data_IF_169769009500
#
_entry.id   IF_169769009500
#
_cell.length_a   1.000
_cell.length_b   1.000
_cell.length_c   1.000
_cell.angle_alpha   90.00
_cell.angle_beta   90.00
_cell.angle_gamma   90.00
#
_symmetry.space_group_name_H-M   'P 1'
#
loop_
_entity.id
_entity.type
_entity.pdbx_description
1 polymer ?
#
# COMPACT_ATOMS: atom_id res chain seq x y z
N UNK A 1 -4.14 24.07 15.93
CA UNK A 1 -4.62 23.42 14.03
C UNK A 1 -5.01 22.07 14.75
N UNK A 2 -6.06 22.07 13.93
CA UNK A 2 -7.38 21.18 13.98
C UNK A 2 -7.45 20.41 12.71
N UNK A 3 -7.29 19.03 12.88
CA UNK A 3 -7.33 18.03 11.49
C UNK A 3 -8.39 17.12 11.56
N UNK A 4 -9.37 16.55 10.44
CA UNK A 4 -10.06 15.46 10.36
C UNK A 4 -9.50 14.41 9.61
N UNK A 5 -8.97 12.96 10.49
CA UNK A 5 -8.93 11.89 9.51
C UNK A 5 -10.29 11.05 9.43
N UNK A 6 -10.81 11.04 8.15
CA UNK A 6 -11.88 10.09 7.96
C UNK A 6 -11.45 8.29 7.46
N UNK A 7 -11.91 7.36 8.03
CA UNK A 7 -11.09 6.28 8.01
C UNK A 7 -10.91 5.69 8.86
N UNK A 8 -10.96 4.27 9.38
CA UNK A 8 -10.29 3.39 10.88
C UNK A 8 -9.06 2.54 9.93
N UNK A 9 -9.33 2.35 8.26
CA UNK A 9 -8.20 0.95 7.45
C UNK A 9 -7.01 1.64 8.29
N UNK A 10 -5.91 0.87 7.48
CA UNK A 10 -4.17 0.48 8.08
C UNK A 10 -3.47 1.87 7.62
N UNK A 11 -4.27 2.40 6.37
CA UNK A 11 -3.78 4.08 5.98
C UNK A 11 -4.46 5.36 7.04
N UNK A 12 -5.87 5.01 8.04
CA UNK A 12 -6.06 6.08 8.43
C UNK A 12 -5.14 6.08 9.94
N UNK A 13 -5.00 4.68 10.21
CA UNK A 13 -3.72 4.82 11.89
C UNK A 13 -2.84 5.06 11.37
N UNK A 14 -2.12 5.12 10.16
CA UNK A 14 -0.95 5.12 10.01
C UNK A 14 -1.39 7.18 9.69
N UNK A 15 -2.17 7.02 8.93
CA UNK A 15 -2.03 9.20 9.57
C UNK A 15 -2.60 9.59 10.60
N UNK A 16 -3.00 8.80 11.50
CA UNK A 16 -3.43 9.84 12.58
C UNK A 16 -1.98 9.62 13.72
N UNK A 17 -1.38 8.47 13.42
CA UNK A 17 -0.10 8.11 14.23
C UNK A 17 0.97 9.41 13.37
N UNK A 18 1.51 9.53 12.65
CA UNK A 18 1.93 10.48 11.82
C UNK A 18 1.86 11.36 12.20
N UNK A 19 0.71 12.17 12.70
CA UNK A 19 0.01 13.39 12.60
C UNK A 19 0.63 14.01 13.75
N UNK A 20 0.02 13.22 14.75
CA UNK A 20 0.10 12.99 16.49
C UNK A 20 1.61 12.66 16.98
N UNK A 21 2.69 12.47 16.04
CA UNK A 21 3.82 11.98 16.37
C UNK A 21 5.01 13.45 15.94
N UNK A 22 4.67 13.62 14.28
CA UNK A 22 5.34 14.70 14.12
C UNK A 22 4.85 15.90 14.27
N UNK A 23 3.49 16.62 14.23
CA UNK A 23 3.28 17.69 15.03
C UNK A 23 2.37 17.55 16.50
N UNK A 24 3.34 18.27 17.39
CA UNK A 24 2.53 18.19 18.59
C UNK A 24 1.53 19.45 19.01
N UNK A 25 1.14 20.18 18.39
CA UNK A 25 0.34 20.58 18.79
C UNK A 25 -1.07 20.77 17.87
N UNK A 26 -0.75 19.64 17.82
CA UNK A 26 -2.09 19.55 16.31
C UNK A 26 -2.96 18.51 17.37
N UNK A 27 -4.46 18.98 17.22
CA UNK A 27 -5.33 18.51 17.01
C UNK A 27 -6.08 17.18 16.30
N UNK A 28 -6.48 16.15 16.27
CA UNK A 28 -6.61 15.30 15.46
C UNK A 28 -7.87 14.44 15.81
N UNK A 29 -9.17 14.74 15.15
CA UNK A 29 -9.89 13.74 15.31
C UNK A 29 -10.43 12.56 14.09
N UNK A 30 -10.40 11.38 14.42
CA UNK A 30 -10.43 10.59 13.81
C UNK A 30 -12.50 10.10 13.62
N UNK A 31 -12.42 10.03 12.14
CA UNK A 31 -14.07 10.63 11.63
C UNK A 31 -14.39 8.73 11.21
N UNK A 32 -14.93 7.86 11.65
CA UNK A 32 -15.10 6.73 10.98
C UNK A 32 -16.85 6.03 10.87
N UNK A 33 -17.28 5.56 10.06
CA UNK A 33 -18.71 4.41 10.29
C UNK A 33 -18.44 3.35 10.47
N UNK A 34 -18.82 2.43 11.61
CA UNK A 34 -18.18 1.22 12.33
C UNK A 34 -19.22 0.41 11.88
N UNK A 35 -20.07 0.58 11.07
CA UNK A 35 -20.59 -0.27 10.11
C UNK A 35 -20.46 -0.47 8.84
N UNK A 36 -19.10 -0.14 8.25
CA UNK A 36 -18.36 0.01 7.12
C UNK A 36 -17.02 -0.89 7.41
N UNK A 37 -17.14 -2.53 6.81
CA UNK A 37 -16.36 -3.34 6.71
C UNK A 37 -14.66 -2.68 6.19
N UNK A 38 -13.72 -2.90 6.80
CA UNK A 38 -12.22 -2.63 6.36
C UNK A 38 -12.08 -4.15 5.44
N UNK A 39 -11.11 -3.48 4.57
CA UNK A 39 -10.82 -4.26 3.19
C UNK A 39 -9.34 -5.30 4.40
N UNK A 40 -9.69 -6.44 4.56
CA UNK A 40 -8.73 -7.32 4.82
C UNK A 40 -7.75 -7.58 4.40
N UNK A 41 -7.52 -7.07 3.09
CA UNK A 41 -6.51 -7.93 1.97
C UNK A 41 -4.87 -6.86 2.40
N UNK A 42 -3.94 -7.97 2.11
CA UNK A 42 -2.41 -7.51 2.38
C UNK A 42 -2.30 -6.81 3.34
N UNK A 43 -2.20 -7.34 4.77
CA UNK A 43 -1.48 -7.01 6.30
C UNK A 43 -0.62 -7.31 6.29
N UNK A 44 0.32 -6.94 5.28
CA UNK A 44 2.26 -6.43 5.18
C UNK A 44 2.05 -5.40 4.63
N UNK A 45 3.09 -5.01 5.87
CA UNK A 45 3.15 -2.93 6.19
C UNK A 45 5.00 -2.85 5.49
N UNK A 46 4.75 -1.20 5.37
CA UNK A 46 6.37 -1.38 4.55
C UNK A 46 7.63 -1.61 6.30
N UNK A 47 8.50 -0.79 6.27
CA UNK A 47 9.68 -0.87 7.42
C UNK A 47 9.43 -0.06 8.52
N UNK A 48 9.02 1.46 7.75
CA UNK A 48 9.02 2.10 9.17
C UNK A 48 7.21 1.86 10.01
N UNK A 49 6.30 1.09 9.54
CA UNK A 49 5.44 0.96 10.05
C UNK A 49 5.44 0.61 11.49
N UNK A 50 6.93 -0.31 12.00
CA UNK A 50 6.61 -0.71 13.53
C UNK A 50 7.28 0.35 14.43
N UNK A 51 8.32 1.92 13.50
CA UNK A 51 8.98 2.57 14.25
C UNK A 51 7.78 3.55 14.34
N UNK A 52 7.10 3.75 13.40
CA UNK A 52 5.83 5.06 13.74
C UNK A 52 4.75 4.35 14.80
N UNK A 53 4.54 2.86 14.52
CA UNK A 53 3.62 2.67 15.83
C UNK A 53 4.09 2.45 17.24
N UNK A 54 5.36 2.68 17.36
CA UNK A 54 6.13 2.52 18.78
C UNK A 54 5.93 4.01 19.02
N UNK A 55 7.20 4.87 17.81
CA UNK A 55 6.92 6.38 18.74
C UNK A 55 5.57 6.84 18.85
N UNK A 56 4.36 7.02 18.31
CA UNK A 56 3.19 7.55 18.46
C UNK A 56 2.49 6.80 19.46
N UNK A 57 1.84 6.24 19.28
CA UNK A 57 0.93 4.69 20.38
C UNK A 57 1.70 3.84 21.23
N UNK A 58 3.29 3.67 21.71
CA UNK A 58 4.02 3.27 22.71
C UNK A 58 3.67 1.15 22.36
N UNK A 59 3.57 0.91 21.03
CA UNK A 59 3.24 -0.22 20.41
C UNK A 59 4.71 -0.77 20.26
N UNK A 60 5.23 -1.57 21.15
CA UNK A 60 6.28 -2.18 20.78
C UNK A 60 6.30 -3.40 20.11
N UNK A 61 6.31 -3.80 19.20
CA UNK A 61 6.50 -5.57 17.92
C UNK A 61 6.51 -6.38 18.84
N UNK A 62 7.72 -6.32 19.60
CA UNK A 62 8.39 -7.83 20.47
C UNK A 62 7.44 -7.92 22.29
N UNK A 63 6.88 -6.70 22.44
CA UNK A 63 6.45 -7.19 23.37
C UNK A 63 4.50 -7.14 23.33
N UNK A 64 4.28 -6.57 22.33
CA UNK A 64 2.83 -6.54 22.13
C UNK A 64 2.38 -7.26 20.38
N UNK A 65 3.50 -8.42 20.09
CA UNK A 65 2.90 -8.83 18.44
C UNK A 65 1.32 -9.64 18.65
N UNK A 66 1.28 -9.85 19.86
CA UNK A 66 0.08 -10.95 20.41
C UNK A 66 -1.45 -10.08 20.23
N UNK A 67 -0.93 -9.04 20.26
CA UNK A 67 -2.50 -8.33 19.83
C UNK A 67 -2.92 -7.25 18.60
N UNK A 68 -2.33 -7.79 17.62
CA UNK A 68 -1.96 -7.93 16.50
C UNK A 68 -2.13 -8.90 15.90
N UNK A 69 -1.74 -9.98 16.14
CA UNK A 69 -1.09 -11.41 15.31
C UNK A 69 -0.52 -11.36 14.65
N UNK A 70 0.94 -10.52 15.23
CA UNK A 70 1.78 -9.82 13.91
C UNK A 70 2.98 -11.01 14.04
N UNK A 71 3.71 -11.42 12.82
CA UNK A 71 4.81 -11.91 12.45
C UNK A 71 5.84 -10.93 11.91
N UNK A 72 7.50 -11.06 11.74
CA UNK A 72 7.93 -10.06 11.07
C UNK A 72 8.31 -10.61 9.65
N UNK A 73 8.26 -9.23 8.97
CA UNK A 73 8.56 -9.90 7.63
C UNK A 73 10.36 -9.35 7.10
N UNK A 74 11.23 -10.40 6.87
CA UNK A 74 13.02 -10.13 6.52
C UNK A 74 12.67 -10.03 5.21
N UNK A 75 11.70 -10.11 4.23
CA UNK A 75 11.92 -10.19 2.51
C UNK A 75 10.65 -10.64 1.74
N UNK A 76 10.94 -10.71 0.50
CA UNK A 76 9.65 -11.34 -0.41
C UNK A 76 10.33 -12.52 -0.96
N UNK A 77 9.81 -13.35 -0.95
CA UNK A 77 10.27 -14.97 -1.84
C UNK A 77 9.25 -14.61 -2.96
N UNK A 78 10.22 -14.74 -3.95
CA UNK A 78 9.56 -14.82 -5.32
C UNK A 78 9.86 -16.72 -6.30
N UNK A 79 8.64 -17.38 -6.11
CA UNK A 79 8.26 -18.47 -6.39
C UNK A 79 7.99 -18.75 -8.09
N UNK A 80 8.13 -19.56 -8.89
CA UNK A 80 8.02 -19.10 -10.32
C UNK A 80 8.06 -18.19 -11.21
N UNK A 81 8.77 -17.05 -10.44
CA UNK A 81 8.94 -15.73 -11.66
C UNK A 81 9.65 -16.12 -12.46
N UNK A 82 11.12 -16.97 -12.09
CA UNK A 82 12.21 -17.52 -12.79
C UNK A 82 12.23 -19.11 -12.90
N UNK A 83 13.47 -19.57 -13.64
CA UNK A 83 13.66 -21.08 -13.33
C UNK A 83 14.15 -21.55 -12.00
N UNK A 84 14.85 -20.40 -10.67
CA UNK A 84 15.03 -20.36 -9.52
C UNK A 84 14.42 -19.42 -8.81
N UNK A 85 13.69 -20.00 -7.71
CA UNK A 85 13.28 -19.23 -6.66
C UNK A 85 14.38 -18.13 -6.06
N UNK A 86 13.58 -17.24 -5.95
CA UNK A 86 14.95 -16.03 -5.48
C UNK A 86 13.85 -15.86 -4.00
N UNK A 87 15.04 -14.51 -3.03
CA UNK A 87 14.64 -14.08 -2.21
C UNK A 87 15.08 -12.36 -2.12
N UNK A 88 13.93 -11.38 -2.09
CA UNK A 88 14.50 -10.33 -2.06
C UNK A 88 14.50 -9.63 -0.52
N UNK A 89 15.53 -9.43 0.18
CA UNK A 89 15.15 -9.37 1.68
C UNK A 89 15.34 -7.50 2.02
N UNK A 90 14.83 -7.14 3.28
CA UNK A 90 14.92 -6.17 3.67
C UNK A 90 16.26 -6.15 3.72
N UNK A 91 16.90 -4.97 3.94
CA UNK A 91 18.14 -4.42 4.54
C UNK A 91 18.37 -4.44 5.81
N UNK A 92 19.27 -5.68 6.24
CA UNK A 92 19.53 -5.42 8.10
C UNK A 92 19.60 -4.08 8.50
N UNK A 93 19.34 -3.05 9.70
CA UNK A 93 18.84 -3.93 10.58
C UNK A 93 17.39 -3.53 10.45
N UNK A 94 16.44 -3.38 9.87
CA UNK A 94 15.21 -2.87 9.69
C UNK A 94 14.22 -4.25 9.29
N UNK A 95 13.18 -4.40 9.62
CA UNK A 95 12.26 -5.36 9.15
C UNK A 95 11.09 -4.73 8.81
N UNK A 96 9.61 -5.21 8.19
CA UNK A 96 8.55 -5.12 8.62
C UNK A 96 8.04 -6.36 9.17
N UNK A 97 6.34 -5.78 8.88
CA UNK A 97 5.46 -6.55 9.53
C UNK A 97 4.74 -7.60 8.83
N UNK A 98 4.01 -8.55 9.19
CA UNK A 98 2.47 -8.91 9.27
C UNK A 98 1.99 -8.60 10.03
N UNK A 99 0.24 -8.63 9.96
CA UNK A 99 -0.57 -7.95 10.93
C UNK A 99 -1.60 -8.22 10.69
N UNK A 100 -2.81 -8.33 11.61
CA UNK A 100 -4.29 -8.36 11.50
C UNK A 100 -4.52 -7.07 11.62
N UNK A 101 -5.09 -6.02 10.18
CA UNK A 101 -5.19 -5.18 9.90
C UNK A 101 -6.41 -4.81 10.79
N UNK A 102 -7.91 -5.79 10.80
CA UNK A 102 -8.94 -5.78 11.87
C UNK A 102 -8.91 -5.31 13.16
N UNK A 103 -7.98 -5.71 13.80
CA UNK A 103 -7.39 -5.49 15.02
C UNK A 103 -6.84 -3.89 15.26
N UNK A 104 -6.17 -3.69 13.87
CA UNK A 104 -5.38 -2.54 13.94
C UNK A 104 -5.69 -1.41 14.67
N UNK A 105 -7.31 -0.51 14.65
CA UNK A 105 -7.58 0.55 15.06
C UNK A 105 -7.66 0.62 16.42
N UNK A 106 -7.95 -0.39 16.77
CA UNK A 106 -8.89 -0.78 18.01
C UNK A 106 -7.75 -0.85 19.09
N UNK A 107 -6.45 -1.61 18.80
CA UNK A 107 -5.24 -1.40 19.09
C UNK A 107 -4.91 -0.17 19.43
N UNK A 108 -4.48 0.11 18.43
CA UNK A 108 -3.63 1.38 18.67
C UNK A 108 -4.37 2.90 19.19
N UNK A 109 -5.33 2.78 18.78
CA UNK A 109 -6.53 4.40 18.83
C UNK A 109 -6.47 4.05 20.72
N UNK A 110 -7.05 3.16 21.33
CA UNK A 110 -6.77 3.02 22.83
C UNK A 110 -5.42 3.26 23.57
N UNK A 111 -4.42 2.82 22.99
CA UNK A 111 -3.20 3.58 23.35
C UNK A 111 -2.92 4.75 22.74
N UNK A 112 -3.34 5.56 21.55
CA UNK A 112 -3.29 6.96 21.23
C UNK A 112 -4.42 7.39 22.24
N UNK A 113 -5.49 7.30 22.46
CA UNK A 113 -6.25 8.20 23.25
C UNK A 113 -5.51 7.93 24.76
N UNK A 114 -4.85 7.02 25.45
CA UNK A 114 -4.01 6.88 26.54
C UNK A 114 -3.29 8.17 26.54
N UNK A 115 -2.09 8.15 25.64
CA UNK A 115 -1.23 8.76 25.14
C UNK A 115 -1.48 10.55 24.71
N UNK A 116 -2.43 10.51 24.10
CA UNK A 116 -2.30 12.01 23.52
C UNK A 116 -4.24 12.54 23.65
N UNK A 117 -4.58 12.16 25.52
CA UNK A 117 -5.76 12.51 25.72
C UNK A 117 -6.82 13.85 25.08
N UNK A 118 -5.56 14.69 24.98
CA UNK A 118 -6.19 16.25 24.57
C UNK A 118 -6.31 16.59 23.28
N UNK A 119 -5.28 15.65 22.81
CA UNK A 119 -5.07 16.02 21.06
C UNK A 119 -5.61 14.72 20.04
N UNK A 120 -6.50 13.78 20.53
CA UNK A 120 -6.97 12.83 19.99
C UNK A 120 -8.30 11.80 20.36
N UNK A 121 -9.08 12.62 19.29
CA UNK A 121 -10.42 12.03 19.39
C UNK A 121 -10.84 11.26 17.97
N UNK A 122 -12.23 10.39 18.33
CA UNK A 122 -12.64 9.50 17.63
C UNK A 122 -14.31 9.99 17.85
N UNK A 123 -14.73 10.08 16.26
CA UNK A 123 -15.98 10.56 16.12
C UNK A 123 -16.82 9.45 15.22
N UNK A 124 -17.70 8.78 15.67
CA UNK A 124 -19.21 7.82 14.80
C UNK A 124 -19.48 8.57 13.91
N UNK A 125 -19.64 8.34 13.18
CA UNK A 125 -20.45 8.60 11.81
C UNK A 125 -20.40 8.23 10.44
N UNK A 126 -21.55 8.67 9.70
CA UNK A 126 -21.42 8.17 7.87
C UNK A 126 -21.10 9.96 7.57
N UNK A 127 -19.83 10.19 6.87
CA UNK A 127 -19.58 11.24 6.50
C UNK A 127 -20.31 11.21 5.33
N UNK A 128 -21.09 12.35 4.68
CA UNK A 128 -22.06 12.38 3.75
C UNK A 128 -20.88 13.38 2.32
N UNK A 129 -20.45 14.47 3.62
CA UNK A 129 -19.98 15.49 2.26
C UNK A 129 -18.67 16.28 3.12
N UNK A 130 -17.61 16.61 2.06
CA UNK A 130 -16.54 17.10 2.57
C UNK A 130 -16.40 18.47 1.47
N UNK A 131 -16.49 19.31 2.42
CA UNK A 131 -16.76 21.09 1.82
C UNK A 131 -15.80 22.02 2.29
N UNK A 132 -15.39 23.16 1.39
CA UNK A 132 -13.82 23.55 1.89
C UNK A 132 -14.33 25.16 1.25
N UNK A 133 -13.76 25.73 2.09
CA UNK A 133 -13.55 27.31 1.42
C UNK A 133 -11.72 27.96 1.56
N UNK A 134 -11.44 28.83 1.82
CA UNK A 134 -10.26 29.49 1.57
C UNK A 134 -9.55 29.26 3.32
N UNK A 135 -10.72 29.28 3.85
CA UNK A 135 -10.20 29.67 5.30
C UNK A 135 -10.64 28.03 6.36
N UNK A 136 -11.07 27.08 5.79
CA UNK A 136 -11.46 25.83 6.76
C UNK A 136 -12.31 25.11 5.61
N UNK A 137 -11.98 23.69 6.25
CA UNK A 137 -12.89 22.57 5.67
C UNK A 137 -13.80 22.07 6.67
N UNK A 138 -15.04 21.50 6.17
CA UNK A 138 -16.45 21.19 6.73
C UNK A 138 -16.61 19.74 6.27
N UNK A 139 -16.92 18.66 7.53
CA UNK A 139 -17.22 17.52 7.27
C UNK A 139 -18.51 17.64 7.40
N UNK A 140 -19.78 17.10 6.82
CA UNK A 140 -20.60 16.32 7.41
C UNK A 140 -20.82 14.93 7.79
N UNK A 141 -21.47 14.89 9.13
CA UNK A 141 -21.23 13.78 9.45
C UNK A 141 -22.72 13.79 10.13
N UNK A 142 -23.45 12.64 9.39
CA UNK A 142 -24.70 12.60 9.94
C UNK A 142 -25.45 14.04 9.12
N UNK A 143 -26.19 14.31 10.39
CA UNK A 143 -26.68 15.76 10.52
C UNK A 143 -25.86 16.81 10.84
N UNK A 144 -24.53 16.88 11.50
CA UNK A 144 -23.80 17.75 11.89
C UNK A 144 -22.61 18.07 10.40
N UNK A 145 -22.27 19.45 10.81
CA UNK A 145 -21.41 19.88 10.25
C UNK A 145 -20.49 20.43 11.58
N UNK A 146 -18.86 19.81 10.97
CA UNK A 146 -17.56 19.97 11.69
C UNK A 146 -17.02 20.53 10.95
N UNK A 147 -15.94 21.63 11.82
CA UNK A 147 -14.77 22.34 10.98
C UNK A 147 -13.68 22.08 11.60
N UNK A 148 -12.95 22.20 10.46
CA UNK A 148 -11.21 21.72 10.60
C UNK A 148 -10.29 22.64 9.84
N UNK A 149 -9.20 23.03 10.55
CA UNK A 149 -8.01 23.49 9.18
C UNK A 149 -7.96 22.62 8.40
N UNK A 150 -8.07 21.06 7.93
CA UNK A 150 -7.49 20.18 6.85
C UNK A 150 -8.08 18.85 7.51
N UNK A 151 -8.37 18.23 6.48
CA UNK A 151 -9.28 16.95 5.85
C UNK A 151 -8.34 15.98 5.13
N UNK A 152 -7.42 14.64 5.92
CA UNK A 152 -7.69 13.59 4.91
C UNK A 152 -8.53 12.78 5.11
N UNK A 153 -8.36 12.50 3.77
CA UNK A 153 -9.61 11.08 3.00
C UNK A 153 -9.16 10.08 2.93
N UNK A 154 -9.17 9.31 3.51
CA UNK A 154 -9.06 8.01 3.96
C UNK A 154 -9.88 6.82 3.50
N UNK A 155 -10.95 6.97 2.99
CA UNK A 155 -12.63 6.51 3.02
C UNK A 155 -12.66 5.14 2.10
N UNK A 156 -11.27 4.70 1.20
CA UNK A 156 -11.17 3.90 0.68
C UNK A 156 -11.40 4.10 -0.95
N UNK A 157 -12.19 3.24 -1.40
CA UNK A 157 -12.25 3.06 -2.89
C UNK A 157 -12.82 4.27 -3.37
N UNK A 158 -12.67 5.17 -4.73
CA UNK A 158 -13.55 6.02 -5.11
C UNK A 158 -14.70 5.10 -5.72
N UNK A 159 -15.66 6.03 -5.87
CA UNK A 159 -16.95 5.70 -6.34
C UNK A 159 -16.80 6.34 -7.76
N UNK A 160 -16.87 7.15 -8.23
CA UNK A 160 -16.29 7.78 -9.22
C UNK A 160 -15.00 8.31 -9.60
N UNK A 161 -14.41 7.73 -11.35
CA UNK A 161 -13.21 7.77 -11.22
C UNK A 161 -13.19 8.94 -12.07
N UNK A 162 -13.66 9.77 -12.62
CA UNK A 162 -13.43 11.09 -13.00
C UNK A 162 -12.22 11.85 -12.36
N UNK A 163 -12.12 12.01 -11.47
CA UNK A 163 -11.06 12.57 -10.39
C UNK A 163 -9.63 11.41 -10.56
N UNK A 164 -9.59 10.83 -11.55
CA UNK A 164 -8.46 10.02 -11.05
C UNK A 164 -8.00 9.78 -12.79
N UNK A 165 -6.66 9.02 -12.82
CA UNK A 165 -6.14 8.31 -13.82
C UNK A 165 -6.04 7.21 -13.62
N UNK A 166 -6.35 6.49 -14.46
CA UNK A 166 -6.75 4.70 -14.59
C UNK A 166 -5.06 4.45 -15.47
N UNK A 167 -4.44 3.47 -14.72
CA UNK A 167 -3.75 2.61 -15.93
C UNK A 167 -4.29 1.60 -16.02
N UNK A 168 -4.35 1.66 -16.82
CA UNK A 168 -4.81 -0.20 -17.75
C UNK A 168 -3.20 -0.50 -18.28
N UNK A 169 -2.55 -0.53 -18.12
CA UNK A 169 -1.19 -1.18 -19.15
C UNK A 169 -0.67 -1.66 -17.93
N UNK A 170 -1.19 -1.69 -16.41
CA UNK A 170 -1.09 -2.62 -15.65
C UNK A 170 -1.75 -3.99 -15.60
N UNK A 171 -1.63 -5.26 -15.09
CA UNK A 171 -2.03 -6.18 -15.78
C UNK A 171 -3.11 -6.61 -15.21
N UNK A 172 -3.15 -6.48 -13.77
CA UNK A 172 -4.24 -6.85 -12.73
C UNK A 172 -5.69 -6.19 -12.63
N UNK A 173 -6.92 -6.82 -12.11
CA UNK A 173 -8.29 -5.77 -12.08
C UNK A 173 -8.72 -7.09 -11.11
N UNK A 174 -8.37 -7.86 -10.82
CA UNK A 174 -9.47 -9.45 -10.38
C UNK A 174 -8.20 -9.66 -8.89
N UNK A 175 -8.85 -9.87 -7.48
CA UNK A 175 -8.58 -10.61 -6.34
C UNK A 175 -9.48 -11.70 -6.08
N UNK A 176 -8.92 -12.86 -5.47
CA UNK A 176 -9.65 -13.76 -4.43
C UNK A 176 -8.60 -14.37 -3.69
N UNK A 177 -9.18 -14.22 -2.77
CA UNK A 177 -8.39 -14.65 -1.06
C UNK A 177 -9.32 -15.62 -0.89
N UNK A 178 -8.07 -16.40 -0.21
CA UNK A 178 -8.45 -17.40 0.56
C UNK A 178 -7.73 -17.46 2.20
N UNK A 179 -8.55 -17.48 2.75
CA UNK A 179 -8.01 -17.33 4.70
C UNK A 179 -8.17 -18.81 5.06
N UNK A 180 -6.47 -19.47 5.61
CA UNK A 180 -5.87 -20.65 6.41
C UNK A 180 -6.92 -20.41 7.95
N UNK A 181 -7.02 -20.80 8.52
CA UNK A 181 -7.34 -20.52 9.89
C UNK A 181 -6.04 -21.86 10.92
N UNK A 182 -4.64 -21.74 10.63
CA UNK A 182 -3.38 -22.34 10.70
C UNK A 182 -2.10 -21.41 10.71
N UNK A 183 -1.39 -21.00 11.80
CA UNK A 183 -0.24 -20.28 12.20
C UNK A 183 0.55 -20.48 10.70
N UNK A 184 0.92 -19.40 10.23
CA UNK A 184 2.16 -18.95 9.18
C UNK A 184 3.53 -19.37 9.81
N UNK A 185 4.41 -20.20 9.59
CA UNK A 185 5.41 -20.79 10.26
C UNK A 185 6.81 -20.48 9.23
N UNK A 186 6.61 -18.94 8.66
CA UNK A 186 7.74 -18.41 7.65
C UNK A 186 7.73 -16.55 8.31
N UNK A 187 8.59 -16.28 7.62
CA UNK A 187 9.23 -14.43 8.05
C UNK A 187 9.41 -13.47 7.04
N UNK A 188 8.16 -13.96 6.02
CA UNK A 188 8.50 -13.79 4.43
C UNK A 188 7.13 -13.22 3.95
N UNK A 189 6.76 -12.73 2.99
CA UNK A 189 5.44 -12.59 1.82
C UNK A 189 6.30 -13.53 0.62
N UNK A 190 5.30 -14.55 0.72
CA UNK A 190 5.40 -15.06 -0.78
C UNK A 190 4.67 -14.04 -1.79
N UNK A 191 5.62 -14.41 -2.87
CA UNK A 191 5.09 -13.98 -4.31
C UNK A 191 4.90 -14.88 -5.29
N UNK A 192 4.38 -15.93 -5.32
CA UNK A 192 4.35 -17.03 -6.28
C UNK A 192 3.70 -16.99 -7.95
N UNK A 193 4.37 -16.99 -8.68
CA UNK A 193 3.72 -16.81 -9.87
C UNK A 193 2.56 -18.04 -10.35
N UNK A 194 1.93 -18.04 -11.00
CA UNK A 194 0.85 -18.70 -11.01
C UNK A 194 0.04 -19.16 -12.76
N UNK A 195 -0.37 -20.13 -13.52
CA UNK A 195 -0.28 -20.29 -14.55
C UNK A 195 -1.54 -19.01 -15.03
N UNK A 196 -2.34 -18.83 -14.31
CA UNK A 196 -2.91 -16.75 -14.98
C UNK A 196 -3.02 -15.86 -14.23
N UNK A 197 -1.71 -15.66 -13.52
CA UNK A 197 -1.75 -14.31 -12.34
C UNK A 197 -0.53 -14.93 -11.19
N UNK A 198 -0.88 -14.25 -10.05
CA UNK A 198 0.28 -14.53 -9.29
C UNK A 198 -0.16 -14.84 -7.84
N UNK A 199 0.24 -15.01 -6.90
CA UNK A 199 -0.07 -15.12 -5.06
C UNK A 199 0.43 -14.64 -4.53
N UNK A 200 0.64 -13.77 -3.18
CA UNK A 200 0.50 -13.38 -2.26
C UNK A 200 0.37 -14.13 -1.41
N UNK A 201 1.38 -14.88 -0.53
CA UNK A 201 0.81 -15.17 0.81
C UNK A 201 1.25 -14.27 2.26
N UNK A 202 0.59 -14.26 3.18
CA UNK A 202 1.10 -13.82 4.65
C UNK A 202 0.65 -14.82 5.59
N UNK A 203 1.89 -14.80 6.61
CA UNK A 203 1.76 -15.38 7.43
C UNK A 203 1.46 -14.66 8.89
N UNK A 204 0.31 -15.23 9.51
CA UNK A 204 0.00 -14.45 10.64
C UNK A 204 0.26 -15.71 12.13
N UNK A 205 0.37 -15.16 13.24
CA UNK A 205 0.28 -15.76 14.09
C UNK A 205 -0.47 -16.93 14.40
N UNK A 206 -1.51 -16.98 14.21
CA UNK A 206 -3.12 -17.63 13.96
C UNK A 206 -3.85 -18.17 12.97
N UNK A 207 -2.94 -17.23 12.19
CA UNK A 207 -3.81 -17.40 10.67
C UNK A 207 -2.82 -17.34 9.37
N UNK A 208 -3.38 -17.87 8.03
CA UNK A 208 -2.59 -17.10 6.54
C UNK A 208 -3.42 -16.36 5.65
N UNK A 209 -3.04 -15.65 5.45
CA UNK A 209 -4.14 -14.58 4.16
C UNK A 209 -2.79 -15.42 3.10
N UNK A 210 -4.11 -15.12 1.97
CA UNK A 210 -3.26 -15.66 0.45
C UNK A 210 -4.18 -15.14 -0.42
N UNK A 211 -3.73 -14.19 -1.34
CA UNK A 211 -4.96 -13.73 -2.40
C UNK A 211 -3.77 -13.68 -4.09
N UNK A 212 -4.75 -14.43 -4.65
CA UNK A 212 -4.39 -14.89 -5.98
C UNK A 212 -5.28 -13.50 -6.78
N UNK A 213 -4.21 -13.09 -7.44
CA UNK A 213 -4.54 -11.89 -8.69
C UNK A 213 -4.17 -12.25 -9.86
N UNK A 214 -5.23 -12.03 -10.98
CA UNK A 214 -5.54 -11.93 -11.92
C UNK A 214 -6.19 -11.22 -12.92
N UNK A 215 -6.06 -11.30 -14.25
CA UNK A 215 -7.19 -10.51 -14.92
C UNK A 215 -8.38 -11.15 -15.40
N UNK A 216 -9.18 -11.00 -15.30
CA UNK A 216 -11.21 -11.36 -15.96
C UNK A 216 -10.88 -10.74 -17.52
N UNK A 217 -10.46 -10.24 -17.77
CA UNK A 217 -10.86 -10.17 -19.33
C UNK A 217 -9.51 -11.09 -19.84
N UNK A 218 -8.59 -11.94 -19.14
CA UNK A 218 -7.98 -12.98 -19.80
C UNK A 218 -8.34 -14.14 -19.32
N UNK A 219 -8.94 -14.43 -17.84
CA UNK A 219 -8.72 -15.79 -17.16
C UNK A 219 -10.20 -15.53 -17.04
N UNK A 220 -10.85 -17.18 -16.70
CA UNK A 220 -12.16 -16.70 -16.48
C UNK A 220 -12.15 -17.57 -14.71
N UNK A 221 -13.11 -16.77 -13.94
CA UNK A 221 -12.52 -16.42 -12.62
C UNK A 221 -12.79 -18.23 -11.95
N UNK A 222 -13.46 -19.04 -12.46
CA UNK A 222 -13.68 -20.14 -12.08
C UNK A 222 -12.52 -21.11 -12.58
N UNK A 223 -11.45 -21.13 -13.54
CA UNK A 223 -10.42 -21.54 -13.59
C UNK A 223 -8.90 -20.82 -12.94
N UNK A 224 -9.30 -19.17 -12.15
CA UNK A 224 -8.58 -18.74 -11.28
C UNK A 224 -8.85 -19.56 -10.05
N UNK A 225 -9.78 -20.07 -9.63
CA UNK A 225 -10.24 -20.53 -8.27
C UNK A 225 -9.65 -22.16 -8.12
N UNK A 226 -9.86 -22.99 -9.83
CA UNK A 226 -9.73 -24.00 -9.76
C UNK A 226 -7.98 -23.97 -9.88
N UNK A 227 -7.24 -23.34 -10.28
CA UNK A 227 -5.64 -22.79 -10.13
C UNK A 227 -5.20 -22.78 -8.52
N UNK A 228 -5.61 -21.70 -7.97
CA UNK A 228 -5.86 -21.56 -6.41
C UNK A 228 -5.77 -22.74 -5.59
N UNK A 229 -6.80 -23.51 -6.16
CA UNK A 229 -7.12 -25.01 -5.24
C UNK A 229 -5.95 -26.08 -5.46
N UNK A 230 -5.98 -26.11 -6.78
CA UNK A 230 -4.77 -27.24 -6.87
C UNK A 230 -3.40 -26.83 -6.13
N UNK A 231 -2.85 -25.25 -6.40
CA UNK A 231 -1.62 -24.97 -5.27
C UNK A 231 -1.66 -25.71 -4.04
N UNK A 232 -2.76 -25.59 -3.37
CA UNK A 232 -3.26 -26.09 -2.09
C UNK A 232 -3.72 -27.81 -1.51
N UNK A 233 -3.51 -28.10 -3.12
CA UNK A 233 -4.31 -30.11 -2.95
C UNK A 233 -5.50 -30.00 -2.41
N UNK A 234 -6.67 -29.15 -2.38
CA UNK A 234 -7.84 -29.15 -2.12
C UNK A 234 -9.09 -29.10 -3.28
N UNK A 235 -10.02 -29.24 -3.35
CA UNK A 235 -11.21 -28.52 -4.08
C UNK A 235 -11.63 -27.51 -3.89
N UNK A 236 -12.19 -27.09 -4.71
CA UNK A 236 -12.74 -25.16 -4.77
C UNK A 236 -13.50 -25.49 -4.33
N UNK A 237 -14.77 -25.91 -3.24
CA UNK A 237 -15.47 -25.76 -2.40
C UNK A 237 -15.07 -26.05 -1.50
N UNK A 238 -13.68 -26.43 -0.45
CA UNK A 238 -13.10 -25.93 0.67
C UNK A 238 -12.41 -24.70 0.95
N UNK A 239 -12.14 -23.98 -0.61
CA UNK A 239 -11.55 -22.54 -0.57
C UNK A 239 -12.36 -21.58 0.72
N UNK A 240 -12.06 -20.73 1.33
CA UNK A 240 -12.81 -20.11 2.16
C UNK A 240 -12.94 -18.86 1.00
N UNK A 241 -13.41 -18.39 0.58
CA UNK A 241 -13.12 -17.57 -0.66
C UNK A 241 -13.97 -15.76 -0.01
N UNK A 242 -13.12 -14.66 -0.91
CA UNK A 242 -13.51 -13.09 -1.55
C UNK A 242 -12.98 -13.01 -1.95
N UNK A 243 -13.81 -12.58 -2.81
CA UNK A 243 -13.49 -12.27 -4.52
C UNK A 243 -13.61 -10.33 -4.40
N UNK A 244 -12.96 -9.43 -5.33
CA UNK A 244 -12.49 -8.54 -5.28
C UNK A 244 -12.44 -7.89 -6.97
N UNK A 245 -13.00 -7.13 -7.50
CA UNK A 245 -12.37 -6.37 -8.82
C UNK A 245 -12.26 -4.93 -8.52
N UNK A 246 -11.04 -4.63 -9.14
CA UNK A 246 -10.42 -3.87 -8.82
C UNK A 246 -9.84 -3.06 -9.96
N UNK A 247 -9.65 -1.36 -10.25
CA UNK A 247 -8.75 -0.67 -11.07
C UNK A 247 -7.78 -0.16 -10.89
N UNK A 248 -6.56 -0.74 -11.29
CA UNK A 248 -5.09 0.31 -11.07
C UNK A 248 -5.69 1.20 -11.06
N UNK A 249 -5.11 2.73 -9.93
CA UNK A 249 -5.57 4.03 -10.38
C UNK A 249 -4.89 5.09 -9.54
N UNK A 250 -4.61 6.27 -9.77
CA UNK A 250 -4.36 7.54 -9.27
C UNK A 250 -5.18 8.85 -9.28
N UNK A 251 -5.24 9.53 -8.06
CA UNK A 251 -5.76 10.78 -7.92
C UNK A 251 -5.21 11.67 -8.80
N UNK A 252 -5.68 12.41 -9.98
CA UNK A 252 -5.14 13.76 -10.25
C UNK A 252 -4.46 14.71 -9.49
N UNK A 253 -4.89 15.12 -8.46
CA UNK A 253 -4.21 15.46 -7.27
C UNK A 253 -4.68 14.94 -6.12
N UNK A 254 -3.88 14.74 -5.52
CA UNK A 254 -3.46 13.75 -3.92
C UNK A 254 -3.85 15.69 -2.94
N UNK A 255 -3.49 16.19 -2.98
CA UNK A 255 -3.87 17.68 -2.48
C UNK A 255 -4.59 18.58 -3.11
N UNK A 256 -5.84 19.40 -2.37
CA UNK A 256 -6.62 20.01 -3.14
C UNK A 256 -7.05 21.27 -2.22
N UNK A 257 -6.35 22.36 -2.40
CA UNK A 257 -6.93 22.87 -0.93
C UNK A 257 -6.72 22.63 0.52
N UNK A 258 -7.55 22.14 1.49
CA UNK A 258 -7.55 21.65 2.37
C UNK A 258 -7.83 20.35 2.77
N UNK A 259 -7.98 19.51 1.62
CA UNK A 259 -8.37 18.17 1.31
C UNK A 259 -7.19 17.44 0.79
N UNK A 260 -7.05 16.57 1.93
CA UNK A 260 -5.83 15.53 1.20
C UNK A 260 -6.76 13.97 0.69
N UNK A 261 -6.39 13.49 0.42
CA UNK A 261 -6.56 12.19 -0.47
C UNK A 261 -5.18 10.91 0.06
N UNK A 262 -5.77 10.15 0.94
CA UNK A 262 -4.83 9.25 1.38
C UNK A 262 -5.16 7.64 1.15
N UNK A 263 -4.25 6.64 1.09
CA UNK A 263 -4.92 5.42 0.90
C UNK A 263 -5.32 5.08 -0.25
N UNK A 264 -6.58 4.10 -0.27
CA UNK A 264 -7.06 4.17 -1.60
C UNK A 264 -8.17 5.28 -1.86
N UNK A 265 -7.96 5.89 -1.16
CA UNK A 265 -8.89 6.98 -2.07
C UNK A 265 -8.20 8.04 -2.83
N UNK A 266 -6.93 7.70 -2.28
CA UNK A 266 -5.43 8.55 -3.42
C UNK A 266 -5.08 7.72 -4.39
N UNK A 267 -5.16 6.07 -4.37
CA UNK A 267 -4.03 5.24 -5.16
C UNK A 267 -4.10 4.10 -4.81
N UNK A 268 -4.60 3.13 -5.77
CA UNK A 268 -4.55 1.94 -5.61
C UNK A 268 -4.08 1.46 -6.84
N UNK A 269 -2.90 0.45 -6.81
CA UNK A 269 -2.42 -0.34 -7.74
C UNK A 269 -2.51 -1.87 -8.02
N UNK A 270 -1.39 -2.23 -6.96
CA UNK A 270 -1.31 -3.71 -6.47
C UNK A 270 -0.37 -4.04 -5.63
N UNK A 271 -0.41 -5.28 -4.92
CA UNK A 271 0.27 -5.40 -3.39
C UNK A 271 1.45 -5.91 -3.93
N UNK A 272 2.34 -5.69 -5.16
CA UNK A 272 3.69 -6.51 -5.45
C UNK A 272 4.22 -5.78 -4.23
N UNK A 273 5.41 -6.34 -3.62
CA UNK A 273 6.53 -5.50 -2.73
C UNK A 273 5.96 -4.84 -1.49
N UNK A 274 4.66 -4.77 -1.27
CA UNK A 274 3.87 -3.60 -0.69
C UNK A 274 3.75 -2.61 -0.87
N UNK A 275 4.25 -2.17 -1.93
CA UNK A 275 4.99 -0.73 -2.23
C UNK A 275 3.68 0.12 -2.02
N UNK A 276 2.50 -0.35 -2.06
CA UNK A 276 0.81 0.84 -1.68
C UNK A 276 1.56 1.38 0.10
N UNK A 277 1.82 0.56 1.21
CA UNK A 277 2.24 0.99 2.24
C UNK A 277 2.98 2.25 2.63
N UNK A 278 4.36 1.89 1.47
CA UNK A 278 5.19 3.28 1.38
C UNK A 278 4.79 4.29 0.69
N UNK A 279 4.24 4.38 -0.68
CA UNK A 279 3.17 5.23 -0.41
C UNK A 279 2.37 6.23 0.41
N UNK A 280 1.59 5.37 0.92
CA UNK A 280 0.72 5.99 1.78
C UNK A 280 1.39 7.18 3.25
N UNK A 281 2.56 6.15 3.60
CA UNK A 281 3.85 7.18 3.69
C UNK A 281 4.14 8.34 3.73
N UNK A 282 4.54 8.07 2.36
CA UNK A 282 4.76 9.26 0.94
C UNK A 282 4.07 10.40 1.48
N UNK A 283 3.06 10.09 1.24
CA UNK A 283 1.96 10.91 1.05
C UNK A 283 1.46 11.73 2.34
N UNK A 284 2.01 11.12 3.72
CA UNK A 284 1.46 11.62 5.05
C UNK A 284 2.97 12.65 5.15
N UNK A 285 4.08 12.53 4.77
CA UNK A 285 5.23 12.95 4.84
C UNK A 285 5.25 14.23 4.17
N UNK A 286 4.95 13.85 2.44
CA UNK A 286 4.13 15.38 2.20
C UNK A 286 3.07 16.38 2.43
N UNK A 287 2.50 15.85 3.19
CA UNK A 287 1.16 16.51 4.14
C UNK A 287 2.14 17.37 4.83
N UNK A 288 3.14 16.98 5.42
CA UNK A 288 3.14 17.09 6.94
C UNK A 288 4.20 18.77 5.89
N UNK A 289 5.28 18.43 4.97
CA UNK A 289 6.29 19.65 4.11
C UNK A 289 4.59 20.69 4.02
N UNK A 290 3.21 20.44 3.50
CA UNK A 290 2.23 21.19 3.22
C UNK A 290 2.01 21.67 4.52
N UNK A 291 1.26 21.04 5.34
CA UNK A 291 0.69 22.01 6.73
C UNK A 291 1.44 22.92 7.01
N UNK A 292 2.85 23.00 7.01
CA UNK A 292 4.00 23.52 7.69
C UNK A 292 4.82 24.65 6.61
N UNK A 293 3.87 24.56 5.79
CA UNK A 293 4.44 25.85 4.45
C UNK A 293 5.64 25.54 3.99
N UNK A 294 6.51 24.49 4.26
CA UNK A 294 7.24 23.88 3.79
C UNK A 294 7.57 23.70 2.14
N UNK A 295 6.18 23.59 1.59
CA UNK A 295 6.05 22.80 0.24
C UNK A 295 4.67 23.73 -0.32
N UNK A 296 4.56 23.89 -1.30
CA UNK A 296 3.09 24.19 -2.09
C UNK A 296 2.50 23.44 -2.35
N UNK A 297 0.69 23.54 -2.76
CA UNK A 297 0.33 22.55 -3.01
C UNK A 297 0.72 22.14 -4.32
N UNK A 298 0.99 22.79 -5.29
CA UNK A 298 1.96 22.43 -6.42
C UNK A 298 3.12 21.54 -6.25
N UNK A 299 3.93 21.73 -5.45
CA UNK A 299 4.35 20.93 -5.30
C UNK A 299 4.74 19.60 -4.69
N UNK A 300 3.32 19.73 -3.63
CA UNK A 300 3.49 17.78 -3.02
C UNK A 300 2.85 17.95 -4.11
N UNK A 301 1.84 18.21 -5.28
CA UNK A 301 1.16 17.33 -6.18
C UNK A 301 2.14 16.53 -7.35
N UNK A 302 2.97 17.32 -7.61
CA UNK A 302 3.98 17.39 -8.49
C UNK A 302 5.07 16.52 -7.96
N UNK A 303 5.58 16.03 -6.74
CA UNK A 303 6.27 15.10 -6.38
C UNK A 303 5.44 13.92 -6.10
N UNK A 304 4.67 13.65 -5.89
CA UNK A 304 3.69 12.65 -4.94
C UNK A 304 3.06 12.56 -7.03
N UNK A 305 2.73 12.70 -7.66
CA UNK A 305 2.28 12.21 -9.27
C UNK A 305 4.07 11.79 -9.82
N UNK A 306 4.92 12.28 -9.88
CA UNK A 306 6.23 11.52 -9.97
C UNK A 306 6.52 10.32 -9.64
N UNK A 307 7.05 10.73 -8.24
CA UNK A 307 6.57 9.26 -7.46
C UNK A 307 5.62 7.78 -7.43
N UNK A 308 4.63 8.37 -7.89
CA UNK A 308 2.76 7.33 -8.70
C UNK A 308 3.86 6.27 -10.01
N UNK A 309 3.99 7.42 -10.62
CA UNK A 309 4.33 7.21 -11.97
C UNK A 309 5.84 6.46 -11.73
N UNK A 310 6.76 6.36 -11.30
CA UNK A 310 7.75 5.32 -10.58
C UNK A 310 7.49 4.15 -10.31
N UNK A 311 6.39 3.98 -8.91
CA UNK A 311 5.76 3.14 -8.73
C UNK A 311 5.22 2.32 -10.09
N UNK A 312 4.60 2.61 -11.22
CA UNK A 312 3.86 2.20 -12.18
C UNK A 312 5.12 1.73 -12.95
N UNK A 313 6.35 1.87 -13.11
CA UNK A 313 7.65 1.72 -13.54
C UNK A 313 8.07 0.49 -12.98
N UNK A 314 7.91 0.73 -11.93
CA UNK A 314 8.46 -0.43 -10.93
C UNK A 314 7.58 -1.70 -11.28
N UNK A 315 6.13 -1.37 -11.24
CA UNK A 315 5.27 -2.86 -11.52
C UNK A 315 5.66 -3.59 -12.67
N UNK A 316 5.92 -2.32 -13.98
CA UNK A 316 5.95 -2.90 -15.21
C UNK A 316 7.12 -3.80 -15.58
N UNK A 317 8.80 -3.29 -14.57
CA UNK A 317 9.61 -3.82 -14.36
C UNK A 317 9.57 -5.13 -13.65
N UNK A 318 8.65 -5.41 -12.47
CA UNK A 318 8.25 -6.41 -12.01
C UNK A 318 8.02 -7.70 -13.54
N UNK A 319 6.97 -7.30 -13.94
CA UNK A 319 6.32 -7.99 -14.96
C UNK A 319 7.31 -8.13 -16.41
N UNK A 320 7.81 -7.10 -17.14
CA UNK A 320 7.92 -7.19 -18.04
C UNK A 320 9.17 -8.38 -19.09
N UNK A 321 9.53 -8.91 -18.02
CA UNK A 321 10.07 -10.51 -18.12
C UNK A 321 8.99 -11.84 -17.95
N UNK A 322 7.75 -11.43 -17.55
CA UNK A 322 7.04 -12.56 -17.95
C UNK A 322 7.48 -13.19 -16.30
N UNK A 323 7.30 -14.59 -16.37
CA UNK A 323 7.36 -16.02 -15.39
C UNK A 323 7.66 -17.21 -16.06
N UNK A 324 7.58 -18.61 -15.41
CA UNK A 324 7.63 -19.56 -15.97
C UNK A 324 6.73 -20.09 -17.04
N UNK A 325 5.78 -19.15 -16.87
CA UNK A 325 4.37 -19.90 -17.66
C UNK A 325 4.52 -18.85 -18.97
N UNK A 326 4.08 -20.23 -19.87
CA UNK A 326 3.97 -19.13 -21.33
C UNK A 326 2.54 -19.12 -21.42
N UNK A 327 1.59 -18.51 -20.64
CA UNK A 327 -0.07 -18.23 -20.73
C UNK A 327 -0.28 -16.91 -21.45
N UNK A 328 -1.92 -17.35 -21.92
CA UNK A 328 -2.71 -16.09 -22.26
C UNK A 328 -2.13 -15.00 -21.43
N UNK A 329 -2.19 -14.57 -19.79
CA UNK A 329 -1.94 -13.48 -19.12
C UNK A 329 -0.46 -13.39 -18.91
N UNK A 330 0.63 -14.63 -18.59
CA UNK A 330 2.20 -13.69 -19.16
C UNK A 330 2.46 -13.24 -20.57
N UNK A 331 2.34 -13.21 -21.32
CA UNK A 331 1.73 -12.90 -22.57
C UNK A 331 1.59 -11.57 -22.90
N UNK A 332 0.76 -11.17 -22.47
CA UNK A 332 -0.42 -9.84 -22.84
C UNK A 332 0.30 -9.23 -21.64
N UNK A 333 0.40 -9.69 -20.20
CA UNK A 333 1.20 -8.79 -19.51
C UNK A 333 2.14 -8.43 -19.55
N UNK A 334 3.55 -9.28 -20.01
CA UNK A 334 4.82 -9.36 -20.74
C UNK A 334 5.10 -8.49 -21.86
N UNK A 335 4.13 -8.06 -22.71
CA UNK A 335 3.46 -7.18 -23.92
C UNK A 335 3.39 -5.83 -23.31
N UNK A 336 2.08 -5.56 -22.40
CA UNK A 336 1.85 -4.40 -22.21
C UNK A 336 3.02 -3.65 -21.10
N UNK A 337 3.53 -4.20 -20.15
CA UNK A 337 4.79 -3.99 -19.65
C UNK A 337 6.24 -3.40 -19.75
N UNK A 338 6.35 -4.61 -20.97
CA UNK A 338 7.64 -3.92 -21.68
C UNK A 338 7.36 -2.51 -22.45
N UNK A 339 5.45 -2.61 -23.19
CA UNK A 339 5.76 -1.52 -24.16
C UNK A 339 5.79 -0.41 -23.43
N UNK A 340 4.88 -0.14 -21.81
CA UNK A 340 4.94 0.71 -20.93
C UNK A 340 6.65 0.88 -20.82
N UNK A 341 7.53 0.26 -20.69
CA UNK A 341 8.53 0.79 -20.40
C UNK A 341 9.66 1.63 -20.81
N UNK A 342 9.12 0.82 -22.77
CA UNK A 342 9.72 1.49 -23.66
C UNK A 342 9.65 2.60 -23.54
N UNK A 343 10.89 3.43 -23.91
CA UNK A 343 10.88 5.18 -24.09
C UNK A 343 10.59 6.09 -22.81
N UNK A 344 10.19 5.31 -21.82
CA UNK A 344 9.53 5.97 -20.39
C UNK A 344 11.00 6.53 -20.15
N UNK A 345 10.97 7.70 -20.09
CA UNK A 345 12.08 9.20 -19.55
C UNK A 345 12.17 8.72 -17.91
N UNK A 346 11.22 8.67 -16.65
CA UNK A 346 11.47 8.32 -15.77
C UNK A 346 11.66 6.76 -15.39
N UNK A 347 11.64 6.25 -16.36
CA UNK A 347 12.68 4.76 -16.12
C UNK A 347 13.73 4.55 -16.22
N UNK A 348 14.48 5.59 -17.92
CA UNK A 348 15.33 5.42 -17.40
C UNK A 348 16.02 6.46 -16.89
N UNK A 349 16.16 7.06 -16.49
CA UNK A 349 16.40 7.99 -15.09
C UNK A 349 16.58 7.31 -14.03
N UNK A 350 15.88 6.27 -13.95
CA UNK A 350 15.98 5.15 -12.69
C UNK A 350 17.08 4.29 -12.61
N UNK A 351 16.85 3.52 -14.32
CA UNK A 351 18.08 2.76 -14.30
C UNK A 351 19.36 3.48 -14.14
N UNK A 352 19.71 4.54 -15.13
CA UNK A 352 20.64 5.29 -14.65
C UNK A 352 21.40 5.83 -13.19
N UNK A 353 19.86 6.32 -12.35
CA UNK A 353 20.70 6.71 -11.11
C UNK A 353 20.88 5.26 -10.79
N UNK A 354 20.17 3.97 -10.44
CA UNK A 354 20.69 2.77 -10.00
C UNK A 354 21.84 2.69 -10.30
N UNK A 355 22.50 2.48 -11.77
CA UNK A 355 23.39 1.88 -12.02
C UNK A 355 25.03 3.05 -11.42
N UNK A 356 24.85 4.02 -11.03
CA UNK A 356 25.65 4.99 -10.77
C UNK A 356 25.97 5.38 -9.01
N UNK A 357 25.23 4.10 -8.57
CA UNK A 357 25.24 4.37 -6.87
C UNK A 357 24.71 5.85 -6.11
N UNK A 358 24.04 6.54 -7.17
CA UNK A 358 23.88 7.82 -6.83
C UNK A 358 22.61 7.31 -5.14
N UNK A 359 23.32 7.27 -3.95
CA UNK A 359 22.65 6.88 -2.64
C UNK A 359 21.56 8.42 -2.67
N UNK A 360 20.20 7.70 -2.61
CA UNK A 360 19.16 8.82 -2.80
C UNK A 360 19.48 9.21 -1.10
N UNK A 361 20.09 10.68 -1.00
CA UNK A 361 20.35 11.22 0.11
C UNK A 361 19.00 11.55 0.83
N UNK A 362 18.93 10.82 1.66
CA UNK A 362 17.83 10.58 2.55
C UNK A 362 17.58 12.21 3.21
N UNK A 363 18.17 13.07 2.35
CA UNK A 363 17.83 14.77 2.81
C UNK A 363 16.42 14.75 2.41
N UNK A 364 16.11 15.16 4.02
CA UNK A 364 14.24 15.27 4.32
C UNK A 364 13.77 15.83 3.24
N UNK A 365 14.54 16.15 2.23
CA UNK A 365 13.88 16.89 1.19
C UNK A 365 12.96 15.28 0.12
N UNK A 366 11.77 15.50 -0.10
CA UNK A 366 10.81 14.51 -0.82
C UNK A 366 11.36 13.65 -1.71
N UNK A 367 11.92 12.91 -1.57
CA UNK A 367 12.86 11.65 -3.28
C UNK A 367 11.37 11.09 -3.91
N UNK A 368 11.60 11.43 -5.23
CA UNK A 368 10.68 10.63 -6.14
C UNK A 368 11.06 9.47 -6.25
N UNK A 369 12.00 8.40 -5.72
CA UNK A 369 12.32 7.15 -5.87
C UNK A 369 11.59 6.38 -4.74
N UNK A 370 11.03 4.95 -5.18
CA UNK A 370 10.32 4.25 -4.37
C UNK A 370 11.24 3.22 -3.81
N UNK A 371 12.44 3.21 -4.10
CA UNK A 371 13.36 2.40 -3.63
C UNK A 371 14.87 2.46 -4.15
N UNK A 372 15.85 2.45 -2.99
CA UNK A 372 17.33 2.97 -3.16
C UNK A 372 17.84 2.03 -4.26
N UNK A 373 19.22 2.60 -4.70
CA UNK A 373 19.56 1.62 -5.95
C UNK A 373 20.22 0.33 -5.14
N UNK A 374 20.60 -0.10 -4.19
CA UNK A 374 20.35 -1.25 -3.99
C UNK A 374 19.37 -2.43 -3.84
N UNK A 375 18.29 -2.16 -3.48
CA UNK A 375 17.22 -2.68 -4.02
C UNK A 375 16.77 -3.22 -5.16
N UNK A 376 16.97 -2.29 -5.91
CA UNK A 376 16.84 -2.44 -7.38
C UNK A 376 17.96 -3.22 -8.25
N UNK A 377 18.85 -3.44 -7.61
CA UNK A 377 20.33 -4.12 -8.08
C UNK A 377 19.93 -5.54 -7.62
N UNK A 378 19.67 -5.89 -6.50
CA UNK A 378 18.95 -7.38 -5.66
C UNK A 378 17.86 -7.95 -6.79
N UNK A 379 16.98 -6.91 -6.59
CA UNK A 379 15.85 -7.68 -7.49
C UNK A 379 16.04 -7.68 -9.20
N UNK A 380 16.81 -7.36 -9.41
CA UNK A 380 17.28 -7.40 -11.15
C UNK A 380 18.29 -8.38 -11.08
N UNK A 381 19.00 -8.66 -10.16
CA UNK A 381 19.91 -10.11 -9.85
C UNK A 381 18.81 -11.23 -9.80
N UNK A 382 17.54 -11.10 -8.81
CA UNK A 382 16.61 -12.27 -8.61
C UNK A 382 16.11 -12.44 -9.84
N UNK A 383 15.27 -11.46 -10.73
CA UNK A 383 14.40 -11.53 -11.73
C UNK A 383 16.00 -11.92 -13.22
N UNK A 384 16.78 -11.48 -13.44
CA UNK A 384 17.94 -11.99 -14.75
C UNK A 384 18.08 -10.90 -15.16
N UNK A 385 17.08 -9.29 -14.89
CA UNK A 385 17.37 -8.91 -16.37
C UNK A 385 18.76 -8.07 -16.78
N UNK A 386 19.37 -7.80 -15.64
CA UNK A 386 20.85 -7.20 -16.00
C UNK A 386 20.64 -5.29 -16.64
N UNK A 387 19.50 -4.99 -16.14
CA UNK A 387 19.42 -3.73 -15.93
C UNK A 387 20.20 -2.50 -15.31
N UNK A 388 20.74 -2.79 -13.96
CA UNK A 388 21.60 -2.14 -13.42
C UNK A 388 23.41 -3.18 -12.92
N UNK A 389 23.65 -3.94 -14.12
CA UNK A 389 25.02 -4.19 -13.99
C UNK A 389 25.63 -3.20 -14.60
N UNK A 390 26.91 -2.85 -13.87
CA UNK A 390 27.91 -2.17 -14.24
C UNK A 390 28.49 -2.91 -15.84
#
# INVERSE_FOLDING_TARGET
MKIAVIGTGTVGVMTVCHLLHYTPDLEVDCIFNPTKNILGIGESSNVHLPDLLYKAAGFNTALHSDELDVTFKYGVKYVNWRKKDFFSPIIIPDYALHFDNFKLADVIFKRLKKQHQKRFNTIEGDVKDIIQNDVLAQVKVNDKLLEYDFVVDCRGYPEDYSDYEVADFLPLNHAIVHGINQPGNWNYTYHQATKNGWMFGIPLQQRQGWGYLFNDNITDVEDAKKDMASIFNISVNELNLREFTFKPYRTKKFINGRILRNGNRAIFYEPIEAISGVFYDNINSAFYQYIHKLSSEDQVNYYLTKLAQRYENFICYAYHGGSIYDTPFWKDTKQKTSQHLQDNYLWQETIENAKNNYEFELDRDLTTFPFNPHNYKLLDQGFGYHYFKQ
#
